data_IF_782816515030
#
_entry.id   IF_782816515030
#
_cell.length_a   1.000
_cell.length_b   1.000
_cell.length_c   1.000
_cell.angle_alpha   90.00
_cell.angle_beta   90.00
_cell.angle_gamma   90.00
#
_symmetry.space_group_name_H-M   'P 1'
#
loop_
_entity.id
_entity.type
_entity.pdbx_description
1 polymer ?
#
# COMPACT_ATOMS: atom_id res chain seq x y z
N UNK A 1 -0.87 -4.75 -4.95
CA UNK A 1 -1.94 -3.49 -5.39
C UNK A 1 -2.78 -3.32 -6.44
N UNK A 2 -2.80 -3.60 -7.88
CA UNK A 2 -3.42 -3.23 -9.06
C UNK A 2 -4.63 -4.72 -8.97
N UNK A 3 -4.15 -6.14 -8.26
CA UNK A 3 -4.40 -7.23 -8.60
C UNK A 3 -5.83 -7.18 -7.67
N UNK A 4 -5.48 -6.63 -6.60
CA UNK A 4 -6.40 -7.04 -5.49
C UNK A 4 -7.11 -5.70 -5.06
N UNK A 5 -6.79 -4.43 -5.42
CA UNK A 5 -7.38 -3.22 -4.92
C UNK A 5 -8.02 -2.51 -6.36
N UNK A 6 -8.68 -1.55 -6.30
CA UNK A 6 -9.50 -0.85 -7.35
C UNK A 6 -9.04 0.64 -6.57
N UNK A 7 -8.22 1.68 -7.38
CA UNK A 7 -7.68 2.93 -6.80
C UNK A 7 -8.58 4.11 -7.39
N UNK A 8 -9.48 4.45 -7.15
CA UNK A 8 -10.49 5.52 -7.53
C UNK A 8 -10.35 6.77 -6.92
N UNK A 9 -10.46 8.02 -7.54
CA UNK A 9 -10.93 9.39 -7.54
C UNK A 9 -11.72 9.42 -6.05
N UNK A 10 -11.38 9.81 -5.01
CA UNK A 10 -12.60 10.75 -4.02
C UNK A 10 -13.66 11.41 -4.55
N UNK A 11 -14.86 11.70 -4.55
CA UNK A 11 -16.35 12.13 -4.96
C UNK A 11 -16.11 12.97 -3.91
N UNK A 12 -16.37 14.29 -4.35
CA UNK A 12 -16.65 15.49 -3.72
C UNK A 12 -18.30 15.41 -3.08
N UNK A 13 -18.11 15.83 -1.94
CA UNK A 13 -19.71 15.32 -1.49
C UNK A 13 -20.50 16.40 -1.90
N UNK A 14 -20.65 17.87 -2.41
CA UNK A 14 -21.57 18.92 -2.70
C UNK A 14 -21.29 19.33 -4.32
N UNK A 15 -20.49 18.32 -4.62
CA UNK A 15 -20.49 18.86 -6.18
C UNK A 15 -20.77 16.93 -6.73
N UNK A 16 -20.75 16.02 -6.37
CA UNK A 16 -20.39 15.32 -7.46
C UNK A 16 -19.41 14.62 -7.75
N UNK A 17 -18.51 15.37 -7.75
CA UNK A 17 -17.43 15.03 -9.41
C UNK A 17 -16.40 14.64 -8.57
N UNK A 18 -15.27 13.58 -9.19
CA UNK A 18 -13.98 13.38 -8.79
C UNK A 18 -12.99 14.56 -9.08
N UNK A 19 -12.53 14.00 -7.35
CA UNK A 19 -11.39 15.36 -6.92
C UNK A 19 -9.83 14.11 -7.52
N UNK A 20 -9.51 14.47 -8.91
CA UNK A 20 -8.65 14.35 -9.21
C UNK A 20 -7.21 14.89 -8.76
N UNK A 21 -5.88 14.47 -8.81
CA UNK A 21 -4.74 15.04 -8.07
C UNK A 21 -4.26 16.31 -9.04
N UNK A 22 -4.08 16.96 -9.02
CA UNK A 22 -3.39 18.23 -9.41
C UNK A 22 -1.62 17.59 -9.85
N UNK A 23 -1.58 17.82 -10.99
CA UNK A 23 -0.30 17.06 -11.28
C UNK A 23 1.40 18.23 -11.08
N UNK A 24 0.71 19.50 -11.19
CA UNK A 24 1.78 20.36 -10.68
C UNK A 24 2.00 20.78 -9.64
N UNK A 25 1.08 19.65 -8.60
CA UNK A 25 1.80 20.56 -7.23
C UNK A 25 2.32 19.14 -6.36
N UNK A 26 3.39 19.39 -6.48
CA UNK A 26 4.89 19.10 -6.23
C UNK A 26 5.36 19.56 -5.35
N UNK A 27 5.98 18.58 -4.17
CA UNK A 27 6.69 19.04 -2.95
C UNK A 27 8.09 19.32 -3.51
N UNK A 28 8.74 20.81 -3.26
CA UNK A 28 9.68 21.67 -2.76
C UNK A 28 10.90 20.79 -2.61
N UNK A 29 12.33 20.42 -3.14
CA UNK A 29 13.36 19.99 -2.80
C UNK A 29 14.44 19.11 -3.42
N UNK A 30 15.28 18.60 -2.77
CA UNK A 30 16.17 17.64 -4.04
C UNK A 30 14.92 16.61 -4.46
N UNK A 31 13.92 15.95 -3.38
CA UNK A 31 13.67 14.75 -4.22
C UNK A 31 11.90 15.17 -4.04
N UNK A 32 11.98 15.55 -5.57
CA UNK A 32 10.24 16.08 -6.18
C UNK A 32 9.31 14.96 -5.97
N UNK A 33 8.28 15.18 -5.74
CA UNK A 33 7.11 14.27 -5.48
C UNK A 33 5.90 14.83 -4.90
N UNK A 34 4.71 14.11 -5.66
CA UNK A 34 3.45 14.97 -5.72
C UNK A 34 3.12 15.11 -3.99
N UNK A 35 2.62 16.53 -3.91
CA UNK A 35 1.75 16.90 -2.77
C UNK A 35 0.70 15.57 -2.23
N UNK A 36 0.59 15.45 -0.81
CA UNK A 36 -0.59 14.79 -0.47
C UNK A 36 -1.64 15.06 -0.92
N UNK A 37 -2.51 13.51 -1.86
CA UNK A 37 -3.61 13.53 -1.99
C UNK A 37 -4.69 12.69 -1.71
N UNK A 38 -5.77 13.05 -1.57
CA UNK A 38 -7.07 12.16 -1.47
C UNK A 38 -7.23 10.84 -2.16
N UNK A 39 -7.39 9.45 -1.78
CA UNK A 39 -7.61 8.59 -2.77
C UNK A 39 -8.87 7.27 -2.14
N UNK A 40 -9.46 7.18 -3.15
CA UNK A 40 -10.48 6.04 -2.70
C UNK A 40 -9.59 4.13 -3.17
N UNK A 41 -9.15 3.40 -2.01
CA UNK A 41 -8.61 2.33 -2.16
C UNK A 41 -9.71 1.10 -1.53
N UNK A 42 -10.06 0.41 -2.85
CA UNK A 42 -11.14 -0.52 -2.00
C UNK A 42 -10.92 -1.61 -2.87
N UNK A 43 -10.65 -3.03 -1.72
CA UNK A 43 -10.45 -4.11 -2.36
C UNK A 43 -11.67 -4.64 -3.44
N UNK A 44 -11.34 -5.35 -4.28
CA UNK A 44 -12.04 -5.58 -5.80
C UNK A 44 -13.15 -6.40 -5.41
N UNK A 45 -12.99 -6.83 -4.69
CA UNK A 45 -13.52 -8.61 -4.02
C UNK A 45 -13.32 -8.91 -3.04
N UNK A 46 -14.45 -9.44 -1.70
CA UNK A 46 -14.06 -10.13 -0.78
C UNK A 46 -12.97 -11.20 -0.95
N UNK A 47 -13.18 -11.75 -2.18
CA UNK A 47 -12.07 -13.21 -1.95
C UNK A 47 -10.91 -13.25 -2.07
N UNK A 48 -10.44 -11.28 -2.61
CA UNK A 48 -9.21 -11.43 -2.41
C UNK A 48 -8.68 -10.80 -1.33
N UNK A 49 -9.77 -10.04 -0.42
CA UNK A 49 -9.03 -9.57 0.81
C UNK A 49 -8.87 -10.03 1.80
N UNK A 50 -10.03 -11.28 1.71
CA UNK A 50 -9.92 -12.40 2.89
C UNK A 50 -8.77 -13.42 2.50
N UNK A 51 -8.42 -13.76 1.42
CA UNK A 51 -7.10 -14.74 0.65
C UNK A 51 -6.07 -13.60 1.68
N UNK A 52 -5.90 -12.11 1.33
CA UNK A 52 -4.90 -11.29 2.03
C UNK A 52 -4.69 -11.31 3.13
N UNK A 53 -5.65 -10.99 4.16
CA UNK A 53 -5.89 -11.53 5.43
C UNK A 53 -5.74 -12.68 5.71
N UNK A 54 -5.68 -13.49 5.43
CA UNK A 54 -5.32 -14.60 5.99
C UNK A 54 -3.45 -14.97 5.96
N UNK A 55 -3.34 -14.99 4.52
CA UNK A 55 -1.82 -14.76 4.48
C UNK A 55 -0.88 -14.06 5.35
N UNK A 56 -1.59 -12.71 4.91
CA UNK A 56 -0.97 -12.10 6.60
C UNK A 56 -1.12 -12.30 7.72
N UNK A 57 -2.02 -13.14 8.35
CA UNK A 57 -2.21 -13.72 9.75
C UNK A 57 -1.12 -15.10 9.59
N UNK A 58 -0.86 -15.84 8.87
CA UNK A 58 0.06 -16.66 8.46
C UNK A 58 1.39 -16.35 8.97
N UNK A 59 1.90 -15.20 8.02
CA UNK A 59 3.04 -14.43 7.82
C UNK A 59 3.66 -13.99 9.28
N UNK A 60 2.28 -13.67 10.30
CA UNK A 60 3.00 -12.81 11.44
C UNK A 60 3.85 -13.68 12.70
N UNK A 61 3.38 -15.51 12.59
CA UNK A 61 4.39 -16.12 13.12
C UNK A 61 6.52 -16.15 12.92
N UNK A 62 6.36 -15.50 11.59
CA UNK A 62 7.95 -14.96 11.12
C UNK A 62 8.13 -13.81 11.50
N UNK A 63 7.47 -12.69 12.05
CA UNK A 63 7.44 -11.29 12.51
C UNK A 63 7.22 -11.29 13.47
N UNK A 64 8.46 -10.25 13.91
CA UNK A 64 8.46 -9.79 15.36
C UNK A 64 7.22 -9.15 15.81
N UNK A 65 6.39 -9.16 16.82
CA UNK A 65 5.22 -8.49 17.23
C UNK A 65 5.25 -7.34 17.20
N UNK A 66 5.99 -6.23 17.75
CA UNK A 66 6.27 -5.20 17.54
C UNK A 66 6.83 -4.27 16.02
N UNK A 67 8.11 -4.92 15.40
CA UNK A 67 8.60 -4.08 14.78
C UNK A 67 8.07 -4.69 13.23
N UNK A 68 7.42 -6.02 12.95
CA UNK A 68 6.84 -6.36 11.96
C UNK A 68 8.18 -6.67 11.16
N UNK A 69 9.15 -7.05 11.50
CA UNK A 69 10.25 -7.33 10.93
C UNK A 69 10.83 -8.55 10.80
N UNK A 70 11.45 -9.41 10.11
CA UNK A 70 11.54 -10.77 10.03
C UNK A 70 12.12 -11.30 11.79
N UNK A 71 11.83 -12.30 12.18
CA UNK A 71 12.58 -12.67 13.06
C UNK A 71 13.85 -13.33 13.28
N UNK A 72 14.09 -13.86 11.94
CA UNK A 72 15.36 -14.79 11.86
C UNK A 72 15.29 -14.69 9.90
N UNK A 73 16.51 -14.78 9.53
CA UNK A 73 16.97 -14.67 8.02
C UNK A 73 15.79 -15.69 7.19
N UNK A 74 15.10 -15.58 6.33
CA UNK A 74 14.36 -16.58 5.51
C UNK A 74 15.47 -17.57 4.99
N UNK A 75 14.90 -19.07 4.80
CA UNK A 75 15.88 -19.41 4.43
C UNK A 75 15.73 -20.24 2.68
N UNK A 76 17.41 -20.28 2.73
CA UNK A 76 17.54 -19.74 0.72
C UNK A 76 17.69 -18.42 0.72
N UNK A 77 17.63 -17.40 1.48
CA UNK A 77 18.68 -15.58 1.03
C UNK A 77 19.95 -15.97 1.29
N UNK A 78 20.39 -15.91 -0.29
CA UNK A 78 21.80 -15.09 -0.40
C UNK A 78 21.96 -14.06 -0.20
N UNK A 79 22.85 -14.04 1.23
CA UNK A 79 23.55 -12.36 1.21
C UNK A 79 24.69 -11.87 0.37
N UNK A 80 24.79 -11.80 -0.17
CA UNK A 80 26.25 -11.10 -0.91
C UNK A 80 27.45 -10.98 0.20
N UNK A 81 28.62 -11.63 0.09
CA UNK A 81 29.97 -11.57 0.98
C UNK A 81 30.23 -10.18 0.99
N UNK A 82 30.10 -9.75 2.19
CA UNK A 82 30.99 -8.35 2.25
C UNK A 82 32.54 -7.97 1.41
#
# INVERSE_FOLDING_TARGET
MLWAFDINPVIDSATGEEILPDPDKLTQGILVMPEEYKVNITPRDQIRADLIEKEWQEAEDLLDPITKQWKQMPKGMVLPSL
#
